data_IF_032462472641
#
_entry.id   IF_032462472641
#
_cell.length_a   1.000
_cell.length_b   1.000
_cell.length_c   1.000
_cell.angle_alpha   90.00
_cell.angle_beta   90.00
_cell.angle_gamma   90.00
#
_symmetry.space_group_name_H-M   'P 1'
#
loop_
_entity.id
_entity.type
_entity.pdbx_description
1 polymer ?
#
# COMPACT_ATOMS: atom_id res chain seq x y z
N UNK A 1 -59.16 -35.21 48.55
CA UNK A 1 -58.52 -33.68 47.88
C UNK A 1 -58.40 -34.14 46.59
N UNK A 2 -58.94 -33.24 46.10
CA UNK A 2 -58.74 -33.40 44.16
C UNK A 2 -57.67 -32.11 43.83
N UNK A 3 -56.53 -32.61 43.25
CA UNK A 3 -55.27 -31.66 42.75
C UNK A 3 -55.84 -31.49 41.32
N UNK A 4 -56.20 -30.11 40.61
CA UNK A 4 -55.80 -29.70 39.33
C UNK A 4 -54.28 -29.53 39.24
N UNK A 5 -53.90 -30.07 38.13
CA UNK A 5 -52.50 -29.75 37.24
C UNK A 5 -52.74 -29.30 36.05
N UNK A 6 -52.57 -27.68 35.96
CA UNK A 6 -53.39 -27.01 34.45
C UNK A 6 -51.83 -27.00 33.71
N UNK A 7 -52.03 -27.29 33.06
CA UNK A 7 -51.02 -26.79 31.56
C UNK A 7 -51.56 -25.71 31.53
N UNK A 8 -50.79 -24.38 31.17
CA UNK A 8 -51.07 -23.12 30.85
C UNK A 8 -50.13 -23.20 29.38
N UNK A 9 -50.60 -23.01 28.20
CA UNK A 9 -50.23 -22.49 26.95
C UNK A 9 -50.74 -21.71 26.10
N UNK A 10 -49.77 -20.95 26.22
CA UNK A 10 -49.69 -19.10 25.87
C UNK A 10 -49.31 -19.27 24.50
N UNK A 11 -49.75 -19.30 23.17
CA UNK A 11 -49.89 -19.54 21.99
C UNK A 11 -49.84 -17.32 21.35
N UNK A 12 -49.27 -16.56 21.51
CA UNK A 12 -49.18 -15.51 21.14
C UNK A 12 -49.32 -15.30 19.75
N UNK A 13 -51.03 -15.14 19.18
CA UNK A 13 -50.93 -14.68 17.52
C UNK A 13 -50.57 -14.00 17.02
N UNK A 14 -50.49 -12.39 17.64
CA UNK A 14 -50.13 -11.68 17.31
C UNK A 14 -48.33 -11.31 17.29
N UNK A 15 -48.06 -12.14 18.16
CA UNK A 15 -46.37 -12.07 18.47
C UNK A 15 -45.68 -12.50 17.12
N UNK A 16 -46.52 -14.24 16.18
CA UNK A 16 -46.00 -14.52 15.33
C UNK A 16 -45.26 -13.13 14.20
N UNK A 17 -46.78 -12.21 13.89
CA UNK A 17 -46.03 -11.04 12.70
C UNK A 17 -44.69 -9.92 13.60
N UNK A 18 -45.09 -10.35 14.54
CA UNK A 18 -43.43 -9.38 15.46
C UNK A 18 -42.14 -10.00 15.05
N UNK A 19 -42.57 -11.68 15.48
CA UNK A 19 -40.86 -12.80 15.14
C UNK A 19 -40.95 -12.71 14.11
N UNK A 20 -42.26 -12.71 12.65
CA UNK A 20 -41.61 -12.40 11.17
C UNK A 20 -40.46 -11.70 10.70
N UNK A 21 -41.51 -10.35 11.42
CA UNK A 21 -40.50 -9.08 10.65
C UNK A 21 -39.49 -9.06 11.36
N UNK A 22 -39.11 -9.64 13.05
CA UNK A 22 -37.82 -9.38 13.56
C UNK A 22 -37.11 -10.42 12.54
N UNK A 23 -37.51 -11.51 11.97
CA UNK A 23 -36.21 -12.75 11.59
C UNK A 23 -36.44 -11.84 10.04
N UNK A 24 -37.11 -11.62 9.49
CA UNK A 24 -37.08 -10.70 8.23
C UNK A 24 -35.90 -9.72 8.15
N UNK A 25 -35.89 -8.72 9.40
CA UNK A 25 -34.96 -7.74 9.61
C UNK A 25 -33.11 -8.39 10.00
N UNK A 26 -33.45 -9.60 10.97
CA UNK A 26 -31.93 -10.36 10.75
C UNK A 26 -31.89 -10.54 10.01
N UNK A 27 -31.80 -10.88 8.97
CA UNK A 27 -31.50 -11.70 7.37
C UNK A 27 -31.19 -10.71 6.72
N UNK A 28 -31.91 -9.84 6.70
CA UNK A 28 -31.35 -8.68 5.89
C UNK A 28 -30.08 -8.11 6.32
N UNK A 29 -29.98 -8.05 7.98
CA UNK A 29 -28.73 -7.87 8.57
C UNK A 29 -27.61 -8.56 7.99
N UNK A 30 -27.94 -9.89 8.04
CA UNK A 30 -26.98 -11.12 7.86
C UNK A 30 -26.87 -10.76 6.54
N UNK A 31 -27.56 -10.53 5.55
CA UNK A 31 -27.28 -10.40 4.12
C UNK A 31 -26.24 -8.83 3.76
N UNK A 32 -26.54 -8.23 4.63
CA UNK A 32 -25.76 -6.62 4.52
C UNK A 32 -24.71 -6.85 5.11
N UNK A 33 -24.38 -7.88 6.11
CA UNK A 33 -22.80 -7.95 6.70
C UNK A 33 -22.02 -9.01 5.45
N UNK A 34 -23.00 -10.06 5.15
CA UNK A 34 -21.98 -10.72 4.26
C UNK A 34 -21.38 -9.95 3.30
N UNK A 35 -22.03 -8.71 2.63
CA UNK A 35 -21.89 -8.09 1.20
C UNK A 35 -20.74 -6.84 1.77
N UNK A 36 -20.98 -6.77 3.26
CA UNK A 36 -19.83 -5.52 3.31
C UNK A 36 -18.00 -6.34 3.86
N UNK A 37 -18.54 -7.96 4.08
CA UNK A 37 -17.12 -8.67 4.19
C UNK A 37 -16.66 -8.87 3.27
N UNK A 38 -17.68 -9.22 1.81
CA UNK A 38 -16.97 -9.50 0.59
C UNK A 38 -16.21 -8.08 -0.25
N UNK A 39 -16.93 -7.13 0.16
CA UNK A 39 -16.30 -5.52 -0.01
C UNK A 39 -15.24 -5.59 0.46
N UNK A 40 -14.70 -5.72 1.67
CA UNK A 40 -13.88 -5.70 2.70
C UNK A 40 -12.63 -6.73 2.09
N UNK A 41 -13.22 -7.87 1.69
CA UNK A 41 -11.83 -8.64 1.25
C UNK A 41 -11.36 -8.29 -0.34
N UNK A 42 -12.08 -7.85 -0.86
CA UNK A 42 -11.89 -7.29 -2.16
C UNK A 42 -11.47 -5.82 -2.09
N UNK A 43 -11.19 -4.69 -1.18
CA UNK A 43 -10.88 -4.03 -0.93
C UNK A 43 -9.17 -4.35 -0.26
N UNK A 44 -8.93 -5.69 1.03
CA UNK A 44 -7.42 -6.06 1.25
C UNK A 44 -7.16 -6.39 -0.56
N UNK A 45 -7.37 -7.05 -1.20
CA UNK A 45 -7.08 -8.00 -2.17
C UNK A 45 -6.60 -7.04 -3.69
N UNK A 46 -7.25 -5.26 -3.18
CA UNK A 46 -6.76 -4.41 -4.20
C UNK A 46 -5.55 -3.73 -3.51
N UNK A 47 -5.39 -3.27 -2.00
CA UNK A 47 -4.51 -2.54 -1.46
C UNK A 47 -3.32 -3.48 -1.69
N UNK A 48 -3.59 -4.78 -1.35
CA UNK A 48 -1.91 -5.45 -1.93
C UNK A 48 -1.63 -5.56 -3.27
N UNK A 49 -2.33 -5.43 -4.04
CA UNK A 49 -2.00 -5.85 -5.46
C UNK A 49 -1.54 -4.19 -5.89
N UNK A 50 -1.97 -2.99 -5.25
CA UNK A 50 -1.70 -1.71 -5.64
C UNK A 50 -0.38 -1.46 -4.96
N UNK A 51 -0.02 -2.20 -3.50
CA UNK A 51 1.21 -1.50 -2.88
C UNK A 51 2.05 -2.47 -3.15
N UNK A 52 1.95 -3.89 -4.09
CA UNK A 52 3.10 -4.71 -4.47
C UNK A 52 3.46 -4.12 -6.08
N UNK A 53 2.39 -3.38 -6.71
CA UNK A 53 2.91 -2.56 -8.44
C UNK A 53 3.77 -1.26 -7.68
N UNK A 54 3.17 -1.00 -6.88
CA UNK A 54 3.65 0.26 -6.26
C UNK A 54 5.33 0.09 -6.39
N UNK A 55 5.40 -0.87 -5.44
CA UNK A 55 7.13 -0.93 -4.89
C UNK A 55 7.69 -1.77 -5.95
N UNK A 56 7.35 -2.49 -7.04
CA UNK A 56 8.00 -2.85 -7.88
C UNK A 56 8.09 -1.75 -8.88
N UNK A 57 7.24 -0.91 -9.56
CA UNK A 57 7.90 0.34 -10.08
C UNK A 57 8.92 1.29 -9.09
N UNK A 58 8.72 1.27 -7.85
CA UNK A 58 9.64 1.70 -6.94
C UNK A 58 11.28 1.62 -7.32
N UNK A 59 10.81 0.31 -7.33
CA UNK A 59 12.44 -0.49 -7.41
C UNK A 59 13.18 0.00 -8.79
N UNK A 60 12.06 -0.51 -10.26
CA UNK A 60 12.32 -0.06 -11.31
C UNK A 60 13.03 1.58 -11.53
N UNK A 61 12.55 2.67 -10.91
CA UNK A 61 12.83 3.96 -10.70
C UNK A 61 14.34 3.43 -10.27
N UNK A 62 14.41 2.85 -8.46
CA UNK A 62 15.92 3.10 -8.56
C UNK A 62 17.10 2.64 -8.93
N UNK A 63 16.55 1.67 -9.58
CA UNK A 63 17.75 0.74 -10.79
C UNK A 63 17.78 2.09 -12.08
N UNK A 64 17.01 2.45 -12.59
CA UNK A 64 16.95 3.83 -13.65
C UNK A 64 18.05 4.55 -12.89
N UNK A 65 17.56 5.05 -11.51
CA UNK A 65 18.68 6.54 -11.17
C UNK A 65 19.73 6.00 -10.31
N UNK A 66 20.30 4.66 -10.36
CA UNK A 66 21.58 4.39 -9.75
C UNK A 66 22.49 4.37 -11.38
N UNK A 67 21.79 3.66 -12.27
CA UNK A 67 22.49 3.62 -13.32
C UNK A 67 22.79 5.00 -14.05
N UNK A 68 22.08 6.37 -14.01
CA UNK A 68 22.08 7.29 -14.37
C UNK A 68 23.49 8.06 -13.13
N UNK A 69 23.24 7.41 -12.25
CA UNK A 69 24.72 7.67 -11.28
C UNK A 69 25.74 7.20 -11.78
N UNK A 70 25.93 6.14 -12.17
CA UNK A 70 27.14 5.55 -12.58
C UNK A 70 27.73 6.31 -13.69
N UNK A 71 26.54 6.75 -14.81
CA UNK A 71 27.25 7.79 -15.96
C UNK A 71 27.40 8.51 -15.84
N UNK A 72 27.12 9.66 -15.37
CA UNK A 72 27.30 11.10 -14.66
C UNK A 72 28.59 10.71 -13.85
N UNK A 73 28.76 9.98 -13.05
CA UNK A 73 30.15 9.48 -12.16
C UNK A 73 31.44 9.39 -13.66
N UNK A 74 31.04 8.52 -14.44
CA UNK A 74 32.06 8.36 -15.72
C UNK A 74 32.35 10.01 -16.21
N UNK A 75 31.31 10.66 -16.55
CA UNK A 75 31.12 11.53 -17.12
C UNK A 75 32.14 12.49 -16.41
N UNK A 76 32.07 12.86 -15.38
CA UNK A 76 32.72 13.77 -14.50
C UNK A 76 34.28 13.05 -14.27
N UNK A 77 34.58 12.10 -14.03
CA UNK A 77 35.58 11.68 -14.26
C UNK A 77 36.56 11.90 -15.23
N UNK A 78 36.20 11.55 -16.93
CA UNK A 78 36.31 12.28 -17.84
C UNK A 78 37.00 13.33 -17.86
N UNK A 79 35.42 14.41 -17.76
CA UNK A 79 35.77 15.67 -17.98
C UNK A 79 37.21 16.37 -16.83
N UNK A 80 37.08 15.47 -15.69
CA UNK A 80 38.35 16.00 -14.41
C UNK A 80 39.38 15.86 -15.12
N UNK A 81 40.14 14.20 -15.51
CA UNK A 81 40.75 13.78 -16.58
C UNK A 81 41.44 14.76 -17.57
N UNK A 82 40.35 15.28 -18.44
CA UNK A 82 40.69 15.83 -19.41
C UNK A 82 41.28 17.49 -19.00
N UNK A 83 40.37 17.73 -17.61
CA UNK A 83 40.98 19.27 -17.13
C UNK A 83 42.40 19.31 -16.43
N UNK A 84 42.50 18.12 -15.92
CA UNK A 84 44.02 17.71 -15.20
C UNK A 84 45.16 17.87 -16.53
N UNK A 85 44.64 17.38 -17.33
CA UNK A 85 45.30 17.28 -18.90
C UNK A 85 45.54 18.48 -19.43
N UNK A 86 44.82 19.82 -19.81
CA UNK A 86 44.71 20.68 -20.29
C UNK A 86 44.04 21.03 -21.33
N UNK A 87 43.29 19.74 -21.52
CA UNK A 87 42.39 19.43 -22.95
C UNK A 87 41.30 19.65 -22.52
N UNK A 88 40.66 20.10 -21.51
CA UNK A 88 39.38 20.12 -21.08
C UNK A 88 39.19 21.83 -19.92
N UNK A 89 37.93 22.39 -20.14
CA UNK A 89 37.88 23.41 -19.60
C UNK A 89 37.23 22.99 -17.78
N UNK A 90 37.52 24.46 -17.42
CA UNK A 90 36.80 24.33 -15.31
C UNK A 90 35.45 24.40 -15.84
N UNK A 91 34.46 24.85 -16.82
CA UNK A 91 33.36 24.85 -16.82
C UNK A 91 32.83 23.89 -17.28
N UNK A 92 33.39 23.36 -17.88
CA UNK A 92 33.13 21.22 -18.41
C UNK A 92 32.78 20.53 -16.91
N UNK A 93 34.65 20.85 -16.57
CA UNK A 93 34.63 19.81 -15.03
C UNK A 93 33.12 19.96 -14.16
N UNK A 94 33.23 21.83 -13.85
CA UNK A 94 32.02 22.16 -13.32
C UNK A 94 30.56 21.70 -13.52
N UNK A 95 30.29 21.49 -14.57
CA UNK A 95 28.83 21.43 -15.05
C UNK A 95 28.57 19.70 -14.88
N UNK A 96 29.82 18.55 -15.44
CA UNK A 96 29.69 17.51 -14.94
C UNK A 96 29.98 17.10 -13.46
N UNK A 97 30.08 17.72 -12.43
CA UNK A 97 30.41 17.96 -11.17
C UNK A 97 28.79 18.15 -10.65
N UNK A 98 28.13 18.95 -10.89
CA UNK A 98 27.01 19.79 -11.12
C UNK A 98 25.64 18.42 -11.18
N UNK A 99 25.91 17.91 -12.70
CA UNK A 99 25.31 16.71 -13.00
C UNK A 99 25.33 15.59 -11.87
N UNK A 100 26.86 15.11 -11.68
CA UNK A 100 26.46 14.22 -10.77
C UNK A 100 26.20 14.36 -9.41
N UNK A 101 26.13 15.45 -8.91
CA UNK A 101 25.61 15.70 -7.38
C UNK A 101 23.78 15.80 -8.05
N UNK A 102 23.57 16.09 -9.04
CA UNK A 102 21.90 16.23 -8.59
C UNK A 102 21.65 14.42 -9.69
N UNK A 103 22.06 13.57 -10.09
CA UNK A 103 22.14 12.04 -9.87
C UNK A 103 21.69 11.61 -8.65
N UNK A 104 22.67 12.12 -8.14
CA UNK A 104 23.15 11.30 -6.65
C UNK A 104 21.49 12.17 -5.87
N UNK A 105 21.12 13.14 -5.78
CA UNK A 105 20.43 13.55 -4.87
C UNK A 105 18.84 12.41 -5.96
N UNK A 106 18.55 12.61 -7.63
CA UNK A 106 17.66 11.93 -7.69
C UNK A 106 17.87 10.24 -7.01
N UNK A 107 18.78 9.69 -7.43
CA UNK A 107 18.72 8.16 -6.72
C UNK A 107 18.58 8.22 -5.17
N UNK A 108 19.10 8.71 -4.13
CA UNK A 108 18.35 8.97 -3.19
C UNK A 108 16.87 9.58 -2.58
N UNK A 109 16.11 9.86 -3.57
CA UNK A 109 14.64 10.28 -3.60
C UNK A 109 14.27 8.71 -3.71
N UNK A 110 14.73 8.24 -5.29
CA UNK A 110 14.17 7.10 -5.47
C UNK A 110 14.44 6.36 -4.18
N UNK A 111 15.65 5.94 -3.96
CA UNK A 111 15.17 4.91 -2.94
C UNK A 111 14.33 5.65 -1.19
N UNK A 112 14.48 6.28 -0.91
CA UNK A 112 13.24 6.95 0.03
C UNK A 112 11.72 6.49 -0.29
N UNK A 113 11.51 6.31 -1.56
CA UNK A 113 10.01 6.08 -2.31
C UNK A 113 10.02 4.74 -2.27
N UNK A 114 11.94 4.11 -2.17
CA UNK A 114 11.17 2.41 -2.32
C UNK A 114 11.21 2.09 -0.83
N UNK A 115 11.86 2.66 -0.25
CA UNK A 115 11.57 1.81 1.55
C UNK A 115 9.99 2.60 1.58
N UNK A 116 9.54 3.65 1.27
CA UNK A 116 8.22 3.78 1.90
C UNK A 116 6.45 3.01 1.43
N UNK A 117 7.24 2.45 -0.09
CA UNK A 117 6.45 1.02 -1.19
C UNK A 117 6.69 0.28 -0.40
N UNK A 118 7.61 -0.22 0.43
CA UNK A 118 8.44 -0.83 1.22
C UNK A 118 6.87 -1.42 2.60
N UNK A 119 7.30 -0.41 3.23
CA UNK A 119 6.51 0.13 4.43
C UNK A 119 4.70 -0.04 3.97
N UNK A 120 4.42 0.66 3.50
CA UNK A 120 2.83 0.19 2.37
C UNK A 120 2.74 -1.13 2.26
N UNK A 121 3.47 -1.75 1.65
CA UNK A 121 3.46 -2.95 1.16
C UNK A 121 3.15 -3.75 2.35
N UNK A 122 4.14 -3.68 3.91
CA UNK A 122 3.96 -4.66 4.64
C UNK A 122 2.52 -3.67 5.55
N UNK A 123 2.10 -2.71 5.74
CA UNK A 123 0.91 -2.31 6.00
C UNK A 123 -0.05 -3.00 5.54
N UNK A 124 -0.59 -3.43 4.20
CA UNK A 124 -1.44 -3.77 3.32
C UNK A 124 -1.31 -5.54 3.39
N UNK A 125 0.24 -5.62 4.07
CA UNK A 125 0.65 -7.11 4.48
C UNK A 125 -0.66 -7.72 5.99
N UNK A 126 -0.49 -6.80 6.53
CA UNK A 126 -1.10 -6.61 8.31
C UNK A 126 -0.04 -7.15 9.16
N UNK A 127 1.71 -6.41 8.46
CA UNK A 127 2.60 -6.99 9.27
C UNK A 127 2.88 -5.77 10.21
N UNK A 128 2.33 -4.35 9.89
CA UNK A 128 2.63 -3.65 10.48
C UNK A 128 1.34 -3.61 11.29
N UNK A 129 1.08 -3.88 12.53
CA UNK A 129 0.33 -3.23 13.69
C UNK A 129 0.67 -1.78 13.99
N UNK A 130 0.05 -1.15 14.24
CA UNK A 130 0.00 0.05 15.17
C UNK A 130 0.16 -0.69 16.53
N UNK A 131 1.21 -0.56 17.01
CA UNK A 131 1.34 -0.27 18.83
C UNK A 131 1.41 0.89 19.53
#
# INVERSE_FOLDING_TARGET
GSSYVGLNVELPVTDLLRQRRELARLDLQESVYVQQEKDLDRQVAYELADARTQREMALAALAVQDTAVAVAELAYQEARARFQAGKGTQQEMLRRAALRQQAGYGYLKAAYELLRADLTLRQAQGRLQHE
#
